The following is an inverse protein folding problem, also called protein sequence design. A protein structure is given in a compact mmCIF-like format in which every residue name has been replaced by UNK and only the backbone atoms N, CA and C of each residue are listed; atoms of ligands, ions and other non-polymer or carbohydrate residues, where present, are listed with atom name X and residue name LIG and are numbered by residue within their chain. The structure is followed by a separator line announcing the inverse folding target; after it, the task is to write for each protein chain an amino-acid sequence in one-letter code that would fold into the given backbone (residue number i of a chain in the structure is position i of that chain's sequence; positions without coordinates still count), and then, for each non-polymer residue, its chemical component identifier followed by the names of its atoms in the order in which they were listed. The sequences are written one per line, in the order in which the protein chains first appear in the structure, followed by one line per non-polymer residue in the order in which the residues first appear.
data_IF_824502010546
#
_entry.id   IF_824502010546
#
_cell.length_a   1.000
_cell.length_b   1.000
_cell.length_c   1.000
_cell.angle_alpha   90.00
_cell.angle_beta   90.00
_cell.angle_gamma   90.00
#
_symmetry.space_group_name_H-M   'P 1'
#
loop_
_entity.id
_entity.type
_entity.pdbx_description
1 polymer ?
#
# COMPACT_ATOMS: atom_id res chain seq x y z
N UNK A 1 -9.98 -20.70 -14.84
CA UNK A 1 -9.72 -20.47 -13.89
C UNK A 1 -8.82 -19.02 -13.56
N UNK A 2 -9.47 -18.58 -12.78
CA UNK A 2 -9.33 -16.75 -12.65
C UNK A 2 -7.40 -16.87 -11.63
N UNK A 3 -7.31 -16.45 -12.45
CA UNK A 3 -5.30 -16.71 -11.67
C UNK A 3 -5.55 -15.70 -9.97
N UNK A 4 -4.71 -16.10 -9.39
CA UNK A 4 -4.56 -15.20 -7.92
C UNK A 4 -3.98 -13.62 -8.54
N UNK A 5 -4.40 -12.88 -7.42
CA UNK A 5 -4.11 -11.73 -7.64
C UNK A 5 -4.12 -11.08 -6.26
N UNK A 6 -2.87 -10.41 -5.80
CA UNK A 6 -2.89 -10.22 -4.11
C UNK A 6 -2.98 -8.68 -4.38
N UNK A 7 -3.71 -8.37 -3.36
CA UNK A 7 -3.41 -6.76 -3.03
C UNK A 7 -2.84 -6.13 -1.92
N UNK A 8 -2.36 -5.33 -2.23
CA UNK A 8 -1.04 -4.85 -1.14
C UNK A 8 -1.50 -3.78 -1.06
N UNK A 9 -2.01 -3.01 0.58
CA UNK A 9 -2.23 -1.77 0.68
C UNK A 9 -1.68 -1.61 2.22
N UNK A 10 -1.32 -0.50 2.11
CA UNK A 10 -0.41 -0.01 3.13
C UNK A 10 -1.14 1.29 3.72
N UNK A 11 -1.39 1.48 4.88
CA UNK A 11 -2.78 2.10 5.45
C UNK A 11 -1.78 3.10 6.83
N UNK A 12 -2.22 4.30 6.97
CA UNK A 12 -1.56 5.14 8.39
C UNK A 12 -2.66 6.24 8.69
N UNK A 13 -3.04 6.18 9.47
CA UNK A 13 -4.29 7.38 9.74
C UNK A 13 -5.27 7.49 8.86
N UNK A 14 -5.98 6.55 8.33
CA UNK A 14 -6.59 7.00 7.24
C UNK A 14 -8.14 6.82 7.25
N UNK A 15 -8.76 6.42 8.55
CA UNK A 15 -10.19 6.58 8.96
C UNK A 15 -11.01 6.95 8.15
N UNK A 16 -11.06 8.08 7.74
CA UNK A 16 -12.06 8.92 7.32
C UNK A 16 -12.59 8.20 5.71
N UNK A 17 -11.62 7.55 4.66
CA UNK A 17 -11.68 7.21 3.34
C UNK A 17 -11.49 5.56 3.37
N UNK A 18 -10.78 5.22 4.83
CA UNK A 18 -10.81 4.00 4.36
C UNK A 18 -11.75 2.47 4.27
N UNK A 19 -12.63 2.56 4.76
CA UNK A 19 -13.79 1.76 4.76
C UNK A 19 -14.39 2.17 2.97
N UNK A 20 -14.21 3.38 2.77
CA UNK A 20 -15.03 3.44 1.30
C UNK A 20 -13.70 2.47 0.21
N UNK A 21 -12.48 2.98 0.50
CA UNK A 21 -11.69 2.42 -0.33
C UNK A 21 -11.68 0.38 0.23
N UNK A 22 -12.03 -0.07 1.14
CA UNK A 22 -11.48 -1.22 1.45
C UNK A 22 -12.83 -2.37 0.83
N UNK A 23 -14.32 -1.08 1.21
CA UNK A 23 -15.25 -1.65 0.40
C UNK A 23 -15.29 -1.58 -1.39
N UNK A 24 -14.25 -1.04 -1.83
CA UNK A 24 -14.32 -1.26 -3.55
C UNK A 24 -13.06 -2.06 -3.53
N UNK A 25 -12.85 -2.83 -2.89
CA UNK A 25 -11.21 -3.94 -2.98
C UNK A 25 -11.88 -5.13 -2.60
N UNK A 26 -13.00 -5.11 -1.69
CA UNK A 26 -13.82 -6.79 -1.69
C UNK A 26 -15.02 -6.38 -2.34
N UNK A 27 -15.37 -5.30 -2.88
CA UNK A 27 -16.44 -5.63 -3.96
C UNK A 27 -15.67 -5.64 -5.73
N UNK A 28 -14.99 -6.02 -5.56
CA UNK A 28 -14.28 -6.29 -7.20
C UNK A 28 -15.10 -7.28 -7.97
N UNK A 29 -15.16 -7.82 -8.97
CA UNK A 29 -15.59 -8.45 -9.82
C UNK A 29 -14.80 -9.98 -9.99
N UNK A 30 -13.75 -9.74 -9.71
CA UNK A 30 -12.43 -10.41 -9.79
C UNK A 30 -12.21 -10.92 -8.33
N UNK A 31 -12.57 -12.47 -7.88
CA UNK A 31 -12.83 -13.47 -6.87
C UNK A 31 -12.09 -13.95 -5.86
N UNK A 32 -10.98 -14.42 -6.86
CA UNK A 32 -9.53 -14.96 -6.81
C UNK A 32 -8.61 -13.84 -5.95
N UNK A 33 -8.76 -13.44 -4.70
CA UNK A 33 -8.15 -12.14 -4.60
C UNK A 33 -7.62 -12.51 -2.97
N UNK A 34 -5.94 -12.43 -3.27
CA UNK A 34 -5.42 -12.05 -1.85
C UNK A 34 -5.08 -10.63 -1.14
N UNK A 35 -5.76 -10.04 0.12
CA UNK A 35 -5.46 -8.76 0.52
C UNK A 35 -4.88 -8.81 1.63
N UNK A 36 -3.67 -8.01 1.13
CA UNK A 36 -2.90 -7.55 2.47
C UNK A 36 -2.87 -6.49 2.78
N UNK A 37 -3.04 -6.22 3.83
CA UNK A 37 -3.13 -4.87 4.71
C UNK A 37 -1.86 -4.86 5.64
N UNK A 38 -0.97 -3.24 5.63
CA UNK A 38 -0.05 -3.45 6.29
C UNK A 38 -0.52 -2.25 6.88
N UNK A 39 -0.92 -1.57 7.89
CA UNK A 39 -0.95 -1.27 9.70
C UNK A 39 0.20 -0.28 9.61
N UNK A 40 0.77 0.94 9.66
CA UNK A 40 1.88 1.44 9.53
C UNK A 40 1.59 2.17 11.20
N UNK A 41 1.28 1.44 12.29
CA UNK A 41 1.33 1.76 13.41
C UNK A 41 0.17 3.03 13.67
N UNK A 42 -1.30 3.09 12.79
CA UNK A 42 -2.23 4.17 13.03
C UNK A 42 -2.97 4.31 14.48
N UNK A 43 -2.79 5.89 14.85
CA UNK A 43 -3.40 5.74 16.12
C UNK A 43 -4.71 6.17 16.08
N UNK A 44 -5.20 6.56 14.40
CA UNK A 44 -7.17 6.70 14.48
C UNK A 44 -7.78 5.55 14.42
N UNK A 45 -8.91 4.96 13.79
CA UNK A 45 -9.92 4.38 13.41
C UNK A 45 -9.48 3.35 12.73
N UNK A 46 -8.39 3.73 11.91
CA UNK A 46 -8.01 2.95 10.77
C UNK A 46 -7.60 1.58 11.07
N UNK A 47 -7.44 0.44 12.21
CA UNK A 47 -7.05 -0.62 12.85
C UNK A 47 -8.15 -1.14 13.25
N UNK A 48 -9.26 -0.67 13.58
CA UNK A 48 -10.66 -0.79 14.17
C UNK A 48 -11.33 -1.03 12.76
N UNK A 49 -11.59 -0.18 11.81
CA UNK A 49 -11.76 -0.53 10.69
C UNK A 49 -11.11 -1.96 9.77
N UNK A 50 -9.99 -1.54 9.56
CA UNK A 50 -9.15 -3.29 9.48
C UNK A 50 -10.41 -4.30 9.40
N UNK A 51 -9.84 -4.33 11.11
CA UNK A 51 -10.63 -5.75 11.55
C UNK A 51 -11.61 -6.16 11.12
N UNK A 52 -12.24 -5.19 11.15
CA UNK A 52 -14.28 -5.12 10.47
C UNK A 52 -14.14 -6.22 9.50
N UNK A 53 -13.44 -5.60 8.36
CA UNK A 53 -13.61 -5.87 7.47
C UNK A 53 -12.84 -7.41 6.90
N UNK A 54 -11.57 -7.51 7.96
CA UNK A 54 -11.35 -9.47 7.79
C UNK A 54 -12.22 -9.77 8.42
N UNK A 55 -13.05 -9.67 9.86
CA UNK A 55 -14.00 -10.58 10.34
C UNK A 55 -15.07 -10.67 9.26
N UNK A 56 -15.49 -9.92 8.34
CA UNK A 56 -16.60 -10.10 7.32
C UNK A 56 -15.60 -10.91 6.24
N UNK A 57 -14.90 -10.62 5.78
CA UNK A 57 -13.92 -11.35 4.54
C UNK A 57 -12.55 -11.79 4.81
N UNK A 58 -12.91 -13.34 4.59
CA UNK A 58 -11.24 -14.11 4.93
C UNK A 58 -10.69 -14.02 3.93
N UNK A 59 -10.63 -13.16 2.75
CA UNK A 59 -9.31 -13.08 2.13
C UNK A 59 -8.56 -11.76 2.36
N UNK A 60 -8.66 -11.34 3.84
CA UNK A 60 -8.14 -10.34 3.91
C UNK A 60 -7.37 -10.45 5.40
N UNK A 61 -5.83 -10.67 4.84
CA UNK A 61 -4.62 -10.38 6.25
C UNK A 61 -4.89 -9.06 6.52
N UNK A 62 -4.09 -8.54 7.91
CA UNK A 62 -3.36 -7.61 8.50
C UNK A 62 -2.28 -7.80 9.48
N UNK A 63 -1.23 -7.11 8.83
CA UNK A 63 -0.31 -7.11 9.75
C UNK A 63 0.19 -5.24 10.25
N UNK A 64 0.13 -5.61 11.41
CA UNK A 64 0.16 -4.22 12.30
C UNK A 64 1.50 -3.91 12.30
N UNK A 65 2.33 -2.70 11.94
CA UNK A 65 3.60 -2.70 12.91
C UNK A 65 3.17 -1.42 14.37
N UNK A 66 4.13 -2.37 14.98
CA UNK A 66 4.47 -1.33 16.73
C UNK A 66 4.09 -0.08 16.59
N UNK A 67 4.74 0.46 15.33
CA UNK A 67 4.62 2.14 15.17
C UNK A 67 4.71 2.57 14.13
N UNK A 68 4.55 3.55 13.39
CA UNK A 68 5.14 4.14 11.94
C UNK A 68 6.55 3.85 11.74
N UNK A 69 6.73 3.51 11.12
CA UNK A 69 8.07 2.87 10.12
C UNK A 69 8.38 3.72 8.53
N UNK A 70 7.15 4.22 8.34
CA UNK A 70 6.78 4.94 7.50
C UNK A 70 7.04 3.75 5.77
N UNK A 71 6.38 4.83 4.80
CA UNK A 71 5.53 3.76 3.76
C UNK A 71 6.39 3.21 2.96
N UNK A 72 7.67 3.25 2.53
CA UNK A 72 8.38 2.37 2.20
C UNK A 72 8.86 1.46 2.99
N UNK A 73 9.24 1.35 4.25
CA UNK A 73 9.50 0.34 5.27
C UNK A 73 8.31 -0.65 5.22
N UNK A 74 6.73 -0.20 5.74
CA UNK A 74 5.56 -0.77 5.80
C UNK A 74 5.48 -1.87 4.21
N UNK A 75 5.95 -0.96 3.38
CA UNK A 75 5.54 -1.80 2.12
C UNK A 75 6.68 -2.92 1.39
N UNK A 76 7.61 -2.71 1.96
CA UNK A 76 8.69 -3.60 2.04
C UNK A 76 8.35 -4.41 2.98
N UNK A 77 7.70 -4.48 4.02
CA UNK A 77 6.94 -5.96 4.60
C UNK A 77 5.76 -6.29 4.30
N UNK A 78 5.32 -5.70 3.58
CA UNK A 78 4.35 -6.22 2.85
C UNK A 78 4.67 -6.77 1.56
N UNK A 79 5.51 -6.55 1.22
CA UNK A 79 6.09 -7.43 -0.08
C UNK A 79 6.80 -8.56 0.30
N UNK A 80 7.53 -8.60 1.56
CA UNK A 80 8.12 -9.87 1.52
C UNK A 80 7.00 -10.85 2.39
N UNK A 81 6.52 -10.56 3.01
CA UNK A 81 4.69 -11.14 3.38
C UNK A 81 4.12 -11.86 2.20
N UNK A 82 3.97 -11.17 1.32
CA UNK A 82 3.82 -12.13 -0.22
C UNK A 82 4.55 -12.67 -0.72
N UNK A 83 5.58 -12.34 -0.80
CA UNK A 83 6.68 -13.31 -1.64
C UNK A 83 6.80 -14.73 -0.51
N UNK A 84 6.46 -14.26 0.84
CA UNK A 84 6.22 -15.91 1.28
C UNK A 84 5.03 -16.60 1.18
N UNK A 85 4.26 -16.06 0.83
CA UNK A 85 2.44 -16.46 0.67
C UNK A 85 2.41 -17.55 -0.88
N UNK A 86 3.04 -17.30 -1.67
CA UNK A 86 3.30 -18.05 -2.85
C UNK A 86 2.39 -16.80 -3.40
N UNK A 87 2.49 -16.09 -3.05
CA UNK A 87 1.30 -14.71 -3.71
C UNK A 87 0.78 -14.21 -5.32
N UNK A 88 0.35 -13.96 -5.31
CA UNK A 88 -0.15 -13.83 -7.39
C UNK A 88 0.36 -12.65 -7.43
N UNK A 89 0.23 -11.87 -8.67
CA UNK A 89 0.31 -11.00 -9.52
C UNK A 89 -0.10 -9.48 -8.34
N UNK A 90 0.97 -8.73 -7.92
CA UNK A 90 0.37 -8.02 -6.94
C UNK A 90 0.11 -6.36 -7.43
N UNK A 91 -0.87 -6.14 -6.73
CA UNK A 91 -1.68 -5.06 -7.03
C UNK A 91 -1.10 -3.88 -5.84
N UNK A 92 -0.98 -3.05 -5.75
CA UNK A 92 -0.46 -1.79 -5.06
C UNK A 92 -1.26 -0.50 -5.11
N UNK A 93 -1.95 -0.53 -3.97
CA UNK A 93 -3.22 0.94 -4.07
C UNK A 93 -2.28 1.72 -3.12
N UNK A 94 -1.58 3.07 -3.20
CA UNK A 94 -1.01 3.87 -2.75
C UNK A 94 -2.26 4.76 -1.70
N UNK A 95 -2.27 4.70 -0.32
CA UNK A 95 -3.62 5.41 0.16
C UNK A 95 -2.92 7.01 0.06
N UNK A 96 -4.11 7.90 0.30
CA UNK A 96 -5.45 7.95 -0.03
C UNK A 96 -5.67 8.26 -1.35
N UNK A 97 -5.41 6.85 -2.50
CA UNK A 97 -6.20 6.74 -4.16
C UNK A 97 -7.22 6.15 -3.50
N UNK A 98 -8.26 6.63 -3.90
CA UNK A 98 -9.79 6.34 -4.29
C UNK A 98 -9.96 4.63 -5.40
N UNK A 99 -9.62 3.75 -4.90
CA UNK A 99 -9.30 2.46 -5.81
C UNK A 99 -10.43 2.70 -6.67
N UNK A 100 -10.30 2.69 -8.33
CA UNK A 100 -11.35 2.33 -9.17
C UNK A 100 -12.36 1.30 -8.75
N UNK A 101 -13.20 1.73 -9.45
CA UNK A 101 -14.65 0.26 -9.40
C UNK A 101 -14.44 -0.67 -9.13
N UNK A 102 -14.89 -1.71 -8.82
CA UNK A 102 -15.24 -3.03 -9.02
C UNK A 102 -14.93 -4.01 -10.69
N UNK A 103 -14.98 -3.19 -12.11
CA UNK A 103 -15.01 -3.83 -12.95
C UNK A 103 -13.41 -3.61 -13.32
N UNK A 104 -12.77 -2.76 -13.11
CA UNK A 104 -11.59 -1.98 -13.39
C UNK A 104 -10.36 -2.87 -13.67
N UNK A 105 -9.87 -3.83 -12.19
CA UNK A 105 -9.37 -4.99 -12.04
C UNK A 105 -9.11 -6.06 -13.50
N UNK A 106 -9.83 -6.35 -13.39
CA UNK A 106 -10.45 -7.50 -14.93
C UNK A 106 -9.98 -7.04 -16.10
N UNK A 107 -10.00 -5.49 -16.50
CA UNK A 107 -9.64 -4.84 -17.23
C UNK A 107 -8.45 -4.54 -17.95
N UNK A 108 -7.59 -4.04 -16.22
CA UNK A 108 -6.46 -3.88 -16.13
C UNK A 108 -5.35 -4.97 -16.60
N UNK A 109 -5.47 -6.08 -15.89
CA UNK A 109 -5.53 -7.84 -15.90
C UNK A 109 -5.33 -7.86 -17.34
N UNK A 110 -6.57 -7.67 -18.15
CA UNK A 110 -6.42 -8.61 -19.37
C UNK A 110 -5.42 -7.66 -20.85
N UNK A 111 -5.33 -6.57 -20.14
CA UNK A 111 -4.12 -5.80 -20.97
C UNK A 111 -2.93 -6.31 -20.33
N UNK A 112 -2.38 -6.03 -19.11
CA UNK A 112 -1.09 -6.44 -18.14
C UNK A 112 -0.79 -8.00 -18.64
N UNK A 113 -1.47 -9.24 -19.05
CA UNK A 113 -1.25 -10.69 -19.24
C UNK A 113 -0.80 -10.86 -20.70
N UNK A 114 -0.89 -9.85 -21.38
CA UNK A 114 -0.50 -9.49 -22.90
C UNK A 114 0.96 -9.37 -23.26
N UNK A 115 1.45 -8.33 -21.87
CA UNK A 115 2.89 -8.31 -22.04
C UNK A 115 3.94 -8.67 -21.53
N UNK A 116 5.33 -8.27 -21.91
CA UNK A 116 6.32 -9.26 -21.33
C UNK A 116 6.80 -8.35 -20.30
N UNK A 117 6.27 -7.20 -20.01
CA UNK A 117 6.37 -6.26 -18.38
C UNK A 117 6.37 -7.07 -17.06
N UNK A 118 7.59 -6.75 -15.86
CA UNK A 118 7.49 -7.62 -14.69
C UNK A 118 6.75 -6.59 -13.91
N UNK A 119 6.73 -5.35 -14.51
CA UNK A 119 6.10 -4.08 -13.11
C UNK A 119 5.69 -3.30 -14.46
N UNK A 120 4.31 -3.13 -14.12
CA UNK A 120 3.23 -1.64 -14.71
C UNK A 120 2.02 -1.31 -13.90
N UNK A 121 2.16 0.49 -14.75
CA UNK A 121 1.36 0.80 -13.63
C UNK A 121 -0.06 1.26 -14.48
N UNK A 122 -1.09 0.57 -13.94
CA UNK A 122 -2.69 0.72 -15.09
C UNK A 122 -3.67 1.23 -14.04
N UNK A 123 -4.49 2.62 -14.38
CA UNK A 123 -5.91 3.07 -13.90
C UNK A 123 -5.58 2.79 -12.15
N UNK A 124 -4.44 3.70 -11.62
CA UNK A 124 -4.41 3.18 -10.26
C UNK A 124 -3.94 2.32 -9.74
N UNK A 125 -3.67 1.16 -10.38
CA UNK A 125 -2.74 0.07 -9.58
C UNK A 125 -1.55 -0.16 -10.42
N UNK A 126 -0.59 -0.95 -9.38
CA UNK A 126 1.05 -1.02 -9.73
C UNK A 126 0.81 -2.70 -9.85
N UNK A 127 1.07 -3.00 -10.64
CA UNK A 127 1.28 -4.80 -11.21
C UNK A 127 2.85 -5.08 -11.52
N UNK A 128 2.80 -6.45 -10.67
CA UNK A 128 4.08 -6.71 -10.45
C UNK A 128 4.05 -8.16 -10.56
N UNK A 129 4.66 -9.13 -10.99
CA UNK A 129 4.82 -10.41 -11.77
C UNK A 129 5.69 -11.57 -9.94
N UNK A 130 5.10 -12.19 -10.04
CA UNK A 130 5.77 -12.92 -8.67
C UNK A 130 7.24 -13.25 -8.84
N UNK A 131 7.60 -13.75 -9.79
CA UNK A 131 9.34 -13.80 -9.89
C UNK A 131 10.22 -12.30 -9.98
N UNK A 132 9.75 -11.59 -10.00
CA UNK A 132 9.80 -10.12 -9.82
C UNK A 132 9.79 -9.21 -8.65
N UNK A 133 8.83 -9.87 -7.76
CA UNK A 133 8.41 -8.97 -6.15
C UNK A 133 9.57 -8.22 -5.73
N UNK A 134 10.79 -9.24 -5.36
CA UNK A 134 12.10 -8.37 -4.81
C UNK A 134 12.54 -7.25 -5.33
N UNK A 135 12.18 -7.88 -7.08
CA UNK A 135 12.68 -5.99 -7.79
C UNK A 135 11.64 -5.12 -7.74
N UNK A 136 10.60 -5.09 -6.79
CA UNK A 136 9.87 -4.05 -6.69
C UNK A 136 9.66 -3.86 -5.82
N UNK A 137 10.94 -4.08 -4.79
CA UNK A 137 11.14 -3.20 -3.19
C UNK A 137 11.90 -2.16 -3.55
N UNK A 138 11.86 -0.63 -3.25
CA UNK A 138 12.26 0.51 -3.39
C UNK A 138 13.67 -0.08 -2.10
N UNK A 139 14.63 0.66 -2.25
CA UNK A 139 15.89 0.31 -1.20
C UNK A 139 15.01 0.88 0.32
N UNK A 140 15.22 1.06 1.25
CA UNK A 140 15.25 1.84 2.50
C UNK A 140 15.80 2.78 2.56
N UNK A 141 15.27 3.95 2.55
CA UNK A 141 16.36 4.95 2.42
C UNK A 141 17.29 5.09 3.60
N UNK A 142 18.70 5.23 3.78
CA UNK A 142 19.78 5.22 5.20
C UNK A 142 19.05 5.42 6.18
N UNK A 143 18.26 6.48 6.23
CA UNK A 143 17.84 7.12 7.46
C UNK A 143 16.92 6.67 8.13
N UNK A 144 16.53 5.08 7.25
CA UNK A 144 15.48 4.47 7.98
C UNK A 144 16.20 3.32 8.87
N UNK A 145 17.59 3.31 9.30
CA UNK A 145 18.22 3.07 10.82
C UNK A 145 17.30 3.22 11.74
N UNK A 146 16.57 2.65 12.09
CA UNK A 146 15.85 2.59 13.61
C UNK A 146 16.86 3.84 14.40
N UNK A 147 15.74 4.64 15.24
CA UNK A 147 15.97 5.05 16.30
C UNK A 147 17.20 4.84 17.47
N UNK A 148 17.90 5.00 17.31
CA UNK A 148 19.30 4.66 18.46
C UNK A 148 19.79 6.25 18.65
N UNK A 149 19.47 6.57 20.05
CA UNK A 149 20.34 7.71 20.32
C UNK A 149 21.12 7.57 20.33
N UNK A 150 21.67 8.97 19.33
CA UNK A 150 22.92 9.30 19.29
C UNK A 150 23.10 10.43 20.61
N UNK A 151 23.71 10.39 21.29
CA UNK A 151 23.67 12.15 22.52
C UNK A 151 24.55 13.30 21.64
N UNK A 152 24.07 14.42 21.00
CA UNK A 152 24.69 15.42 20.71
C UNK A 152 24.74 15.98 19.43
N UNK A 153 23.00 16.06 18.95
CA UNK A 153 22.68 17.13 18.03
C UNK A 153 21.65 18.18 18.92
N UNK A 154 22.39 19.44 19.00
CA UNK A 154 21.98 20.54 19.37
C UNK A 154 20.13 20.47 19.00
N UNK A 155 18.75 21.04 19.74
CA UNK A 155 17.66 20.89 19.35
C UNK A 155 17.30 22.35 18.66
N UNK A 156 16.94 22.32 17.49
CA UNK A 156 16.88 23.54 16.76
C UNK A 156 15.05 23.57 17.53
N UNK A 157 14.77 24.87 17.92
CA UNK A 157 13.71 25.17 18.13
C UNK A 157 12.40 25.63 16.77
N UNK A 158 11.27 25.36 17.20
CA UNK A 158 10.43 25.66 15.66
C UNK A 158 9.79 27.44 15.82
N UNK A 159 10.47 27.91 14.66
CA UNK A 159 9.91 28.92 14.14
C UNK A 159 10.29 29.52 12.94
N UNK A 160 9.47 29.10 11.38
CA UNK A 160 9.38 30.22 10.65
C UNK A 160 9.48 29.76 9.28
N UNK A 161 7.57 29.38 9.04
CA UNK A 161 6.80 29.45 7.69
C UNK A 161 7.09 30.86 6.83
N UNK A 162 8.17 30.59 6.16
CA UNK A 162 8.15 31.87 5.28
C UNK A 162 7.10 31.07 3.55
N UNK A 163 6.33 32.12 3.26
CA UNK A 163 5.34 31.44 2.16
C UNK A 163 5.89 32.19 0.98
N UNK A 164 6.84 31.38 0.21
CA UNK A 164 6.38 31.71 -1.40
C UNK A 164 5.21 31.76 -2.29
N UNK A 165 5.13 32.77 -2.80
CA UNK A 165 3.59 32.74 -3.46
C UNK A 165 3.77 31.76 -4.69
N UNK A 166 3.54 30.90 -5.41
CA UNK A 166 3.57 30.64 -7.05
C UNK A 166 3.11 31.40 -8.00
N UNK A 167 4.23 31.92 -9.05
CA UNK A 167 4.03 32.76 -10.07
C UNK A 167 3.20 31.92 -11.17
N UNK A 168 1.99 31.78 -11.95
CA UNK A 168 1.51 31.87 -12.35
C UNK A 168 2.02 32.10 -13.78
N UNK A 169 2.49 32.32 -15.13
CA UNK A 169 2.70 32.14 -16.48
C UNK A 169 1.89 32.08 -17.48
N UNK A 170 1.58 33.12 -18.14
CA UNK A 170 0.28 32.86 -18.74
C UNK A 170 0.84 32.77 -20.29
#
# INVERSE_FOLDING_TARGET
MQPLVSVLICAYNVEKYFAQSLSAVVGQTWRNLDILIVDDGSTDGTPAIARRFQEQDGRIRIISNPRNLGFIASLNIGLDELAKSGGGNILRAPMPTILPPPAGLRKSWARWKKTAASLRWARGWKFCRKKTIKACLPPLPETAQFGTNRPGMKTLSPFSLSATPYTTTR
#
